data_IF_808489976810
#
_entry.id   IF_808489976810
#
_cell.length_a   1.000
_cell.length_b   1.000
_cell.length_c   1.000
_cell.angle_alpha   90.00
_cell.angle_beta   90.00
_cell.angle_gamma   90.00
#
_symmetry.space_group_name_H-M   'P 1'
#
loop_
_entity.id
_entity.type
_entity.pdbx_description
1 polymer ?
#
# COMPACT_ATOMS: atom_id res chain seq x y z
N UNK A 1 17.66 3.00 -18.47
CA UNK A 1 16.93 2.15 -19.44
C UNK A 1 16.07 2.63 -20.28
N UNK A 2 15.98 2.10 -21.35
CA UNK A 2 15.16 2.37 -23.10
C UNK A 2 13.85 2.80 -22.33
N UNK A 3 13.58 3.93 -22.40
CA UNK A 3 11.59 3.93 -22.58
C UNK A 3 11.14 2.77 -22.47
N UNK A 4 11.09 2.26 -24.02
CA UNK A 4 10.30 1.53 -23.89
C UNK A 4 10.68 -0.18 -22.93
N UNK A 5 11.12 -0.07 -22.73
CA UNK A 5 11.35 -1.23 -21.33
C UNK A 5 10.74 -0.60 -19.95
N UNK A 6 11.19 1.08 -19.55
CA UNK A 6 10.78 1.11 -18.59
C UNK A 6 9.12 1.56 -18.54
N UNK A 7 8.06 1.27 -19.53
CA UNK A 7 6.79 1.28 -19.88
C UNK A 7 6.46 -0.26 -19.71
N UNK A 8 7.71 -1.37 -20.18
CA UNK A 8 6.70 -2.16 -20.07
C UNK A 8 6.88 -2.63 -18.61
N UNK A 9 8.17 -2.40 -17.94
CA UNK A 9 7.93 -2.85 -16.47
C UNK A 9 7.09 -1.90 -15.59
N UNK A 10 6.42 -0.99 -15.77
CA UNK A 10 5.17 -0.06 -15.14
C UNK A 10 4.11 -0.98 -15.77
N UNK A 11 3.59 -1.27 -16.70
CA UNK A 11 2.41 -2.20 -17.35
C UNK A 11 2.57 -3.37 -16.80
N UNK A 12 3.28 -3.90 -16.30
CA UNK A 12 3.51 -5.54 -15.78
C UNK A 12 3.83 -5.33 -14.48
N UNK A 13 3.94 -4.59 -13.35
CA UNK A 13 4.16 -4.15 -12.23
C UNK A 13 2.38 -3.49 -11.88
N UNK A 14 2.14 -2.64 -12.97
CA UNK A 14 0.75 -2.30 -12.48
C UNK A 14 -0.74 -2.84 -12.82
N UNK A 15 -0.34 -4.05 -13.49
CA UNK A 15 -1.24 -5.27 -14.41
C UNK A 15 -1.40 -6.36 -12.65
N UNK A 16 0.40 -6.66 -12.51
CA UNK A 16 0.65 -7.90 -10.92
C UNK A 16 -0.08 -7.02 -9.82
N UNK A 17 -0.22 -5.51 -9.56
CA UNK A 17 -0.53 -4.61 -8.45
C UNK A 17 -2.40 -5.16 -8.49
N UNK A 18 -2.95 -4.67 -9.83
CA UNK A 18 -3.92 -4.97 -9.73
C UNK A 18 -4.36 -6.73 -9.58
N UNK A 19 -3.72 -7.46 -10.25
CA UNK A 19 -4.29 -8.86 -10.10
C UNK A 19 -4.07 -9.60 -8.53
N UNK A 20 -2.76 -8.80 -8.05
CA UNK A 20 -2.61 -9.54 -6.58
C UNK A 20 -3.51 -9.12 -5.53
N UNK A 21 -3.82 -7.24 -5.91
CA UNK A 21 -4.77 -6.80 -4.96
C UNK A 21 -5.92 -7.77 -5.31
N UNK A 22 -6.39 -7.99 -6.16
CA UNK A 22 -7.66 -8.88 -6.28
C UNK A 22 -7.83 -10.18 -5.15
N UNK A 23 -6.32 -11.16 -6.09
CA UNK A 23 -6.11 -11.88 -5.10
C UNK A 23 -5.98 -11.85 -3.51
N UNK A 24 -5.38 -10.96 -2.96
CA UNK A 24 -5.64 -10.51 -1.85
C UNK A 24 -7.23 -10.64 -0.97
N UNK A 25 -7.50 -9.74 -1.56
CA UNK A 25 -9.49 -9.33 -1.22
C UNK A 25 -10.16 -10.53 -1.37
N UNK A 26 -9.56 -11.78 -1.82
CA UNK A 26 -10.13 -13.08 -2.11
C UNK A 26 -10.03 -13.82 -1.31
N UNK A 27 -9.20 -13.58 -0.95
CA UNK A 27 -8.46 -14.42 0.01
C UNK A 27 -9.32 -13.83 1.57
N UNK A 28 -9.12 -12.60 1.70
CA UNK A 28 -9.59 -12.02 2.75
C UNK A 28 -11.40 -12.13 3.10
N UNK A 29 -11.92 -12.06 1.76
CA UNK A 29 -13.35 -12.14 2.02
C UNK A 29 -13.47 -14.10 2.05
N UNK A 30 -12.81 -14.88 1.42
CA UNK A 30 -12.80 -16.31 2.19
C UNK A 30 -12.84 -17.01 3.71
N UNK A 31 -11.52 -15.78 4.07
CA UNK A 31 -11.17 -15.91 5.49
C UNK A 31 -12.14 -15.27 6.25
N UNK A 32 -12.45 -13.97 5.98
CA UNK A 32 -13.10 -13.17 6.91
C UNK A 32 -14.83 -13.14 7.01
N UNK A 33 -15.37 -15.04 6.55
CA UNK A 33 -16.67 -14.70 6.04
C UNK A 33 -17.92 -14.53 7.22
N UNK A 34 -17.10 -15.35 8.55
CA UNK A 34 -17.58 -15.09 9.74
C UNK A 34 -18.24 -13.64 10.24
N UNK A 35 -17.05 -13.19 10.37
CA UNK A 35 -16.65 -12.02 10.86
C UNK A 35 -17.98 -10.76 9.81
N UNK A 36 -17.05 -11.37 8.38
CA UNK A 36 -17.91 -9.73 7.68
C UNK A 36 -19.57 -10.42 7.41
N UNK A 37 -20.01 -10.99 8.13
CA UNK A 37 -21.36 -12.02 8.68
C UNK A 37 -21.83 -10.91 9.54
N UNK A 38 -21.05 -10.63 10.51
CA UNK A 38 -21.80 -9.56 11.76
C UNK A 38 -21.68 -8.63 11.75
N UNK A 39 -20.89 -7.96 10.37
CA UNK A 39 -20.99 -6.37 10.30
C UNK A 39 -21.91 -6.09 9.41
N UNK A 40 -22.05 -4.44 9.79
CA UNK A 40 -23.37 -4.35 8.79
C UNK A 40 -23.14 -4.11 7.43
N UNK A 41 -21.89 -3.08 7.19
CA UNK A 41 -21.12 -2.95 5.85
C UNK A 41 -20.70 -3.93 5.26
N UNK A 42 -20.53 -4.87 5.65
CA UNK A 42 -19.73 -6.43 4.90
C UNK A 42 -20.64 -7.34 5.02
N UNK A 43 -22.00 -7.57 5.56
CA UNK A 43 -22.89 -8.30 5.49
C UNK A 43 -23.13 -8.79 3.92
N UNK A 44 -23.01 -7.79 3.42
CA UNK A 44 -23.57 -8.25 1.81
C UNK A 44 -22.61 -8.53 0.66
N UNK A 45 -21.35 -8.49 1.26
CA UNK A 45 -20.07 -9.41 0.49
C UNK A 45 -20.72 -10.50 -0.53
N UNK A 46 -20.17 -10.42 -1.59
CA UNK A 46 -20.29 -11.65 -2.11
C UNK A 46 -20.53 -13.21 -1.53
N UNK A 47 -19.37 -13.54 -0.49
CA UNK A 47 -18.99 -14.70 -0.28
C UNK A 47 -19.97 -14.80 1.23
N UNK A 48 -20.19 -13.68 2.12
CA UNK A 48 -20.52 -13.33 3.47
C UNK A 48 -22.17 -13.64 3.20
N UNK A 49 -23.10 -13.28 1.98
CA UNK A 49 -24.12 -12.64 1.48
C UNK A 49 -24.58 -13.98 0.87
N UNK A 50 -23.58 -15.55 0.28
CA UNK A 50 -23.94 -16.54 -0.29
C UNK A 50 -24.42 -16.33 -1.97
N UNK A 51 -24.17 -15.24 -2.47
CA UNK A 51 -23.71 -15.15 -3.64
C UNK A 51 -23.02 -16.13 -4.58
N UNK A 52 -21.77 -15.86 -3.69
CA UNK A 52 -20.79 -16.29 -4.05
C UNK A 52 -20.24 -17.95 -3.82
N UNK A 53 -20.35 -19.15 -3.73
CA UNK A 53 -20.00 -20.31 -3.60
C UNK A 53 -18.57 -19.94 -3.29
N UNK A 54 -17.87 -20.64 -1.97
CA UNK A 54 -16.47 -20.97 -2.13
C UNK A 54 -15.52 -21.55 -2.65
N UNK A 55 -16.09 -22.57 -3.53
CA UNK A 55 -15.67 -22.98 -4.67
C UNK A 55 -15.14 -22.18 -6.04
N UNK A 56 -16.26 -21.65 -6.17
CA UNK A 56 -15.94 -20.27 -6.97
C UNK A 56 -15.51 -19.70 -7.19
N UNK A 57 -15.57 -18.81 -6.11
CA UNK A 57 -13.86 -17.80 -5.06
C UNK A 57 -12.64 -18.60 -5.51
N UNK A 58 -12.56 -19.87 -4.93
CA UNK A 58 -11.64 -20.37 -5.03
C UNK A 58 -10.63 -20.75 -6.64
N UNK A 59 -12.10 -21.21 -7.49
CA UNK A 59 -11.40 -21.12 -8.93
C UNK A 59 -11.07 -19.70 -9.53
N UNK A 60 -11.71 -18.67 -8.82
CA UNK A 60 -11.10 -17.20 -8.86
C UNK A 60 -10.04 -17.22 -8.40
N UNK A 61 -9.53 -17.05 -7.58
CA UNK A 61 -8.75 -17.46 -6.38
C UNK A 61 -6.88 -17.78 -7.38
N UNK A 62 -7.49 -18.82 -7.87
CA UNK A 62 -6.51 -19.94 -9.02
C UNK A 62 -6.48 -18.95 -9.84
N UNK A 63 -7.12 -18.40 -10.86
CA UNK A 63 -7.28 -17.79 -12.02
C UNK A 63 -5.80 -16.60 -11.68
N UNK A 64 -6.47 -15.46 -10.64
CA UNK A 64 -5.57 -14.71 -10.32
C UNK A 64 -4.21 -14.72 -9.89
N UNK A 65 -3.99 -16.09 -8.70
CA UNK A 65 -2.72 -16.27 -8.76
C UNK A 65 -2.07 -16.78 -9.43
N UNK A 66 -2.61 -18.04 -11.17
CA UNK A 66 -1.73 -18.01 -11.99
C UNK A 66 -1.34 -16.96 -13.26
N UNK A 67 -2.38 -16.00 -13.25
CA UNK A 67 -2.19 -14.40 -13.70
C UNK A 67 -1.19 -13.58 -13.22
N UNK A 68 -0.99 -13.91 -11.88
CA UNK A 68 0.63 -13.05 -11.08
C UNK A 68 1.63 -14.03 -10.77
N UNK A 69 1.26 -15.16 -11.04
CA UNK A 69 2.59 -16.19 -11.28
C UNK A 69 3.19 -15.79 -12.99
N UNK A 70 2.65 -15.31 -13.68
CA UNK A 70 2.56 -14.89 -15.37
C UNK A 70 3.44 -13.58 -15.39
N UNK A 71 3.40 -12.71 -14.45
CA UNK A 71 3.65 -11.62 -14.14
C UNK A 71 4.84 -12.04 -13.71
N UNK A 72 4.97 -12.50 -13.04
CA UNK A 72 6.18 -12.64 -11.97
C UNK A 72 7.35 -13.34 -12.27
N UNK A 73 7.23 -14.43 -13.41
CA UNK A 73 7.97 -15.24 -14.28
C UNK A 73 8.55 -14.40 -15.60
N UNK A 74 8.13 -13.53 -15.97
CA UNK A 74 8.57 -12.12 -16.39
C UNK A 74 9.70 -11.73 -16.10
N UNK A 75 10.38 -11.64 -14.97
CA UNK A 75 11.04 -10.61 -13.51
C UNK A 75 12.46 -11.65 -13.87
N UNK A 76 13.39 -10.77 -13.78
CA UNK A 76 14.67 -11.84 -13.45
C UNK A 76 15.04 -12.46 -11.94
N UNK A 77 15.39 -13.60 -12.10
CA UNK A 77 15.83 -14.94 -11.32
C UNK A 77 15.89 -14.03 -9.72
N UNK A 78 17.23 -13.00 -9.48
CA UNK A 78 16.63 -12.68 -8.32
C UNK A 78 15.59 -12.06 -7.74
N UNK A 79 14.52 -11.45 -8.31
CA UNK A 79 13.38 -10.92 -8.05
C UNK A 79 11.94 -12.03 -7.78
N UNK A 80 12.07 -13.20 -8.91
CA UNK A 80 11.32 -13.61 -8.56
C UNK A 80 11.28 -14.91 -7.07
N UNK A 81 12.74 -14.94 -6.92
CA UNK A 81 13.67 -15.70 -5.65
C UNK A 81 13.27 -14.57 -4.48
N UNK A 82 13.02 -13.25 -4.38
CA UNK A 82 12.80 -12.17 -3.56
C UNK A 82 11.73 -12.31 -3.12
N UNK A 83 10.24 -11.71 -3.97
CA UNK A 83 9.12 -11.94 -3.85
C UNK A 83 8.38 -13.03 -3.40
N UNK A 84 9.38 -14.19 -3.18
CA UNK A 84 8.72 -15.59 -2.25
C UNK A 84 9.48 -15.11 -1.40
N UNK A 85 10.08 -14.32 -0.90
CA UNK A 85 10.61 -13.79 0.44
C UNK A 85 9.15 -13.11 1.56
N UNK A 86 8.38 -12.41 0.88
CA UNK A 86 6.67 -12.22 0.99
C UNK A 86 6.02 -12.94 1.47
N UNK A 87 5.65 -14.15 1.04
CA UNK A 87 5.00 -15.43 1.70
C UNK A 87 4.65 -15.14 3.12
N UNK A 88 5.50 -15.20 3.55
CA UNK A 88 5.28 -14.96 5.05
C UNK A 88 4.28 -14.29 5.80
N UNK A 89 4.68 -12.87 5.27
CA UNK A 89 4.16 -11.48 5.59
C UNK A 89 2.47 -11.74 5.07
N UNK A 90 1.97 -12.12 4.02
CA UNK A 90 1.07 -12.47 3.63
C UNK A 90 0.32 -13.22 4.27
N UNK A 91 0.96 -14.64 4.24
CA UNK A 91 -0.19 -15.61 5.01
C UNK A 91 0.02 -15.03 6.42
N UNK A 92 0.77 -14.56 7.14
CA UNK A 92 0.77 -13.92 8.59
C UNK A 92 -0.42 -12.83 8.69
N UNK A 93 -0.52 -11.82 7.78
CA UNK A 93 -0.93 -10.39 7.69
C UNK A 93 -2.55 -10.60 8.32
N UNK A 94 -3.46 -11.63 8.03
CA UNK A 94 -5.07 -11.71 8.06
C UNK A 94 -5.04 -12.49 9.43
N UNK A 95 -4.41 -12.67 10.13
CA UNK A 95 -4.11 -13.34 11.16
C UNK A 95 -3.90 -12.02 12.52
N UNK A 96 -3.50 -11.32 12.05
CA UNK A 96 -2.69 -10.07 12.76
C UNK A 96 -3.58 -9.42 13.90
N UNK A 97 -4.59 -9.00 13.08
CA UNK A 97 -6.21 -8.31 13.74
C UNK A 97 -6.65 -9.20 15.05
N UNK A 98 -6.75 -10.35 15.27
CA UNK A 98 -6.66 -11.62 16.59
C UNK A 98 -5.46 -11.18 17.29
N UNK A 99 -4.48 -10.93 17.04
CA UNK A 99 -3.02 -11.07 18.12
C UNK A 99 -2.91 -9.75 19.05
N UNK A 100 -2.35 -8.60 17.31
CA UNK A 100 -1.81 -7.60 18.31
C UNK A 100 -2.95 -6.10 17.59
N UNK A 101 -2.68 -5.22 18.14
CA UNK A 101 -3.14 -3.95 17.96
C UNK A 101 -2.79 -3.30 16.63
N UNK A 102 -1.22 -3.77 16.34
CA UNK A 102 -0.26 -3.56 15.22
C UNK A 102 -1.26 -3.71 13.50
N UNK A 103 -2.11 -4.51 13.23
CA UNK A 103 -2.36 -5.34 12.02
C UNK A 103 -1.90 -4.59 10.50
N UNK A 104 -2.43 -2.99 11.07
CA UNK A 104 -2.12 -2.19 9.83
C UNK A 104 -0.66 -1.87 9.72
N UNK A 105 0.04 -2.54 10.48
CA UNK A 105 1.99 -2.37 10.17
C UNK A 105 2.32 -3.82 9.71
N UNK A 106 1.88 -4.83 10.10
CA UNK A 106 2.16 -5.98 9.02
C UNK A 106 1.40 -5.93 8.02
N UNK A 107 0.40 -5.17 7.86
CA UNK A 107 -0.46 -4.93 6.56
C UNK A 107 0.62 -4.04 5.60
N UNK A 108 1.17 -2.95 6.30
CA UNK A 108 2.14 -1.86 5.39
C UNK A 108 3.37 -3.01 5.22
N UNK A 109 3.72 -3.98 5.70
CA UNK A 109 4.74 -4.39 5.48
C UNK A 109 4.54 -5.60 4.00
N UNK A 110 3.53 -6.16 4.62
CA UNK A 110 3.17 -6.91 3.00
C UNK A 110 2.64 -5.99 1.67
N UNK A 111 2.21 -5.28 1.68
CA UNK A 111 2.01 -4.40 0.52
C UNK A 111 2.92 -3.47 -0.09
N UNK A 112 3.39 -2.87 0.83
CA UNK A 112 4.63 -1.53 -0.11
C UNK A 112 6.12 -2.92 -0.57
N UNK A 113 5.71 -4.46 -0.18
CA UNK A 113 7.07 -5.41 -1.00
C UNK A 113 7.15 -4.88 -2.28
N UNK A 114 6.13 -4.61 -3.13
CA UNK A 114 6.18 -4.23 -4.43
C UNK A 114 6.72 -3.03 -4.78
N UNK A 115 7.54 -2.35 -4.17
CA UNK A 115 8.78 -1.14 -3.88
C UNK A 115 10.26 -1.82 -3.99
N UNK A 116 10.10 -2.69 -3.26
CA UNK A 116 11.47 -3.43 -3.87
C UNK A 116 11.52 -4.21 -4.75
N UNK A 117 10.27 -4.81 -4.89
CA UNK A 117 10.54 -5.80 -6.37
C UNK A 117 10.76 -5.05 -6.98
N UNK A 118 10.02 -3.69 -7.31
CA UNK A 118 9.85 -2.63 -8.76
C UNK A 118 11.16 -2.34 -8.35
N UNK A 119 12.18 -2.43 -7.19
CA UNK A 119 13.66 -1.98 -7.44
C UNK A 119 14.38 -2.92 -7.90
N UNK A 120 14.22 -4.61 -7.62
CA UNK A 120 14.95 -5.27 -7.96
C UNK A 120 15.00 -5.85 -9.43
N UNK A 121 13.64 -5.52 -9.81
CA UNK A 121 13.35 -5.70 -11.60
C UNK A 121 14.09 -5.25 -12.37
N UNK A 122 14.12 -4.27 -11.88
CA UNK A 122 15.10 -3.11 -12.96
C UNK A 122 16.83 -3.31 -12.74
N UNK A 123 16.99 -3.29 -11.19
CA UNK A 123 18.53 -3.06 -10.86
C UNK A 123 19.29 -4.40 -10.64
N UNK A 124 18.34 -5.59 -10.87
CA UNK A 124 18.71 -7.02 -10.41
C UNK A 124 19.28 -7.21 -9.26
N UNK A 125 19.10 -6.58 -8.29
CA UNK A 125 19.48 -6.50 -7.19
C UNK A 125 19.28 -5.45 -6.24
N UNK A 126 19.06 -5.13 -4.41
CA UNK A 126 18.63 -4.31 -4.16
C UNK A 126 20.05 -3.47 -3.49
N UNK A 127 19.53 -2.08 -3.84
CA UNK A 127 20.34 -1.10 -3.13
C UNK A 127 19.52 -0.81 -1.88
N UNK A 128 20.23 -0.96 -0.61
CA UNK A 128 19.57 -0.67 0.63
C UNK A 128 19.04 0.31 1.09
N UNK A 129 20.04 1.30 0.68
CA UNK A 129 20.25 2.92 1.11
C UNK A 129 19.11 3.60 0.62
N UNK A 130 18.45 2.86 -1.08
CA UNK A 130 17.35 3.33 -1.88
C UNK A 130 16.25 3.02 -1.08
N UNK A 131 16.40 2.22 -1.09
CA UNK A 131 15.21 0.80 -1.16
C UNK A 131 14.34 0.73 0.33
N UNK A 132 15.24 0.48 1.35
CA UNK A 132 14.86 0.39 2.29
C UNK A 132 13.81 2.01 3.12
N UNK A 133 14.88 3.00 2.82
CA UNK A 133 13.68 4.47 2.77
C UNK A 133 12.58 4.28 2.07
N UNK A 134 12.77 3.86 0.90
CA UNK A 134 11.35 3.86 0.40
C UNK A 134 9.81 2.78 0.68
N UNK A 135 10.82 1.72 1.09
CA UNK A 135 9.82 1.13 1.87
C UNK A 135 9.15 0.99 3.37
N UNK A 136 9.73 1.76 3.77
CA UNK A 136 9.62 2.07 5.39
C UNK A 136 8.67 3.31 5.20
N UNK A 137 8.78 4.36 3.96
CA UNK A 137 8.05 5.29 3.44
C UNK A 137 6.68 4.88 3.29
N UNK A 138 6.41 3.62 2.66
CA UNK A 138 5.38 3.30 2.13
C UNK A 138 4.95 2.60 3.34
N UNK A 139 4.97 1.92 4.20
CA UNK A 139 4.54 1.03 5.57
C UNK A 139 4.23 2.15 6.18
N UNK A 140 4.72 3.41 6.77
CA UNK A 140 4.40 4.49 7.34
C UNK A 140 3.51 5.46 6.89
N UNK A 141 3.53 5.48 5.17
CA UNK A 141 2.18 5.94 4.95
C UNK A 141 0.44 4.64 4.83
N UNK A 142 0.97 3.77 5.26
CA UNK A 142 0.02 2.28 5.18
C UNK A 142 -0.76 2.71 6.38
N UNK A 143 0.33 2.99 7.40
CA UNK A 143 -0.18 3.08 8.98
C UNK A 143 -0.95 4.31 8.88
N UNK A 144 -0.62 5.48 8.00
CA UNK A 144 -1.79 7.00 8.08
C UNK A 144 -2.94 6.04 7.58
N UNK A 145 -3.32 6.04 6.04
CA UNK A 145 -4.55 5.58 5.41
C UNK A 145 -5.11 4.56 5.63
N UNK A 146 -4.56 3.55 6.69
CA UNK A 146 -4.92 2.39 6.70
C UNK A 146 -6.19 2.59 8.29
N UNK A 147 -5.14 3.40 9.26
CA UNK A 147 -5.36 3.81 10.44
C UNK A 147 -7.14 4.29 10.85
N UNK A 148 -7.00 5.19 9.55
CA UNK A 148 -8.10 6.21 9.14
C UNK A 148 -9.44 5.35 8.30
N UNK A 149 -8.71 4.46 7.53
CA UNK A 149 -9.75 3.22 7.09
C UNK A 149 -10.50 2.32 8.43
N UNK A 150 -9.53 2.28 9.35
CA UNK A 150 -10.00 1.06 10.29
C UNK A 150 -11.23 1.47 11.78
N UNK A 151 -10.82 3.66 10.98
CA UNK A 151 -11.99 4.17 12.14
C UNK A 151 -13.42 4.34 11.51
N UNK A 152 -13.66 3.65 10.36
CA UNK A 152 -15.10 3.11 9.87
C UNK A 152 -15.92 2.19 10.95
N UNK A 153 -15.34 1.22 10.73
CA UNK A 153 -15.41 0.31 11.92
C UNK A 153 -15.55 -0.11 13.08
N UNK A 154 -15.03 1.13 13.76
CA UNK A 154 -14.82 0.92 15.60
C UNK A 154 -15.15 0.41 15.94
N UNK A 155 -16.75 0.88 16.03
CA UNK A 155 -18.01 0.32 17.10
C UNK A 155 -17.83 -1.18 16.78
N UNK A 156 -17.95 -2.02 15.69
CA UNK A 156 -18.39 -2.73 15.30
C UNK A 156 -16.95 -4.07 15.39
N UNK A 157 -16.09 -3.36 15.62
CA UNK A 157 -14.18 -4.14 15.65
C UNK A 157 -14.89 -4.04 17.17
N UNK A 158 -15.26 -3.64 17.83
CA UNK A 158 -14.70 -4.04 19.65
C UNK A 158 -15.90 -4.62 19.62
N UNK A 159 -17.10 -4.78 19.12
CA UNK A 159 -18.05 -5.67 19.55
C UNK A 159 -17.11 -7.45 18.93
N UNK A 160 -16.75 -7.12 17.88
CA UNK A 160 -16.46 -8.87 16.94
C UNK A 160 -14.69 -8.73 17.67
N UNK A 161 -14.63 -8.28 19.08
CA UNK A 161 -13.39 -8.48 19.24
C UNK A 161 -11.63 -8.38 18.77
N UNK A 162 -12.22 -7.10 17.37
CA UNK A 162 -11.17 -7.26 16.55
C UNK A 162 -9.97 -5.85 17.46
N UNK A 163 -8.68 -6.28 17.03
CA UNK A 163 -8.12 -5.16 17.28
C UNK A 163 -7.52 -4.63 16.06
N UNK A 164 -7.13 -2.88 16.61
CA UNK A 164 -6.66 -2.28 15.21
C UNK A 164 -5.46 -1.05 16.00
N UNK A 165 -5.00 -0.64 15.03
CA UNK A 165 -4.49 0.92 15.55
C UNK A 165 -5.47 2.08 15.36
N UNK A 166 -6.76 1.83 14.72
CA UNK A 166 -7.86 2.79 15.20
C UNK A 166 -8.25 2.74 16.57
N UNK A 167 -8.48 1.36 17.10
CA UNK A 167 -8.76 1.13 18.46
C UNK A 167 -7.85 1.60 19.59
N UNK A 168 -6.69 1.45 19.14
CA UNK A 168 -4.94 1.75 19.92
C UNK A 168 -4.87 3.12 20.24
N UNK A 169 -4.76 3.52 18.85
CA UNK A 169 -4.38 5.00 19.36
C UNK A 169 -5.33 6.33 19.49
N UNK A 170 -6.80 5.89 19.53
CA UNK A 170 -8.44 6.15 20.14
C UNK A 170 -8.17 7.91 19.62
N UNK A 171 -8.51 8.40 20.62
CA UNK A 171 -8.97 10.10 19.99
C UNK A 171 -7.20 10.95 19.76
N UNK A 172 -6.07 9.79 20.03
CA UNK A 172 -4.44 10.37 20.01
C UNK A 172 -4.42 9.91 18.32
N UNK A 173 -5.04 9.77 17.24
CA UNK A 173 -5.49 8.73 16.06
C UNK A 173 -4.50 10.27 15.30
N UNK A 174 -5.26 11.33 15.17
CA UNK A 174 -4.20 12.31 14.51
C UNK A 174 -2.98 12.93 14.92
N UNK A 175 -2.60 12.96 16.42
CA UNK A 175 -1.39 13.09 16.88
C UNK A 175 -0.28 12.11 16.00
N UNK A 176 -0.56 11.03 16.15
CA UNK A 176 0.54 9.65 15.92
C UNK A 176 0.59 9.31 14.25
N UNK A 177 -0.82 10.03 13.73
CA UNK A 177 -0.55 9.85 12.03
C UNK A 177 0.01 11.01 11.28
N UNK A 178 0.19 12.05 12.53
CA UNK A 178 1.05 13.13 12.34
C UNK A 178 2.35 12.77 12.19
N UNK A 179 3.06 12.18 13.31
CA UNK A 179 4.30 11.90 13.32
C UNK A 179 4.80 10.42 12.06
N UNK A 180 3.80 9.92 11.76
CA UNK A 180 3.87 8.40 10.85
C UNK A 180 4.02 9.93 9.16
N UNK A 181 2.97 10.46 9.31
CA UNK A 181 2.86 11.84 7.60
C UNK A 181 4.52 11.59 7.80
N UNK A 182 5.11 12.54 8.51
CA UNK A 182 6.56 13.31 8.68
C UNK A 182 7.07 12.43 8.74
N UNK A 183 7.13 10.85 8.89
CA UNK A 183 7.98 10.40 8.68
C UNK A 183 7.84 9.64 7.31
N UNK A 184 6.66 9.42 6.79
CA UNK A 184 6.43 9.28 5.32
C UNK A 184 7.32 10.33 4.38
N UNK A 185 6.94 11.52 4.48
CA UNK A 185 7.62 12.55 3.84
C UNK A 185 9.53 12.37 3.90
N UNK A 186 9.58 12.69 5.57
CA UNK A 186 11.23 12.24 5.59
C UNK A 186 12.17 10.81 4.68
N UNK A 187 11.32 9.79 4.99
CA UNK A 187 12.19 8.62 4.35
C UNK A 187 11.54 8.33 2.81
N UNK A 188 10.78 9.39 2.05
CA UNK A 188 10.38 9.23 0.68
C UNK A 188 12.05 10.90 0.26
N UNK A 189 12.07 11.39 0.95
CA UNK A 189 12.91 12.56 0.91
C UNK A 189 14.53 12.00 1.15
N UNK A 190 14.81 10.95 2.15
CA UNK A 190 15.97 10.21 2.25
C UNK A 190 16.17 9.21 0.88
N UNK A 191 15.43 8.90 0.67
CA UNK A 191 15.38 7.42 -0.63
C UNK A 191 15.45 8.19 -1.63
N UNK A 192 15.02 9.68 -1.99
CA UNK A 192 15.31 10.43 -2.88
C UNK A 192 17.12 10.99 -3.38
N UNK A 193 17.01 11.48 -1.95
CA UNK A 193 18.37 11.60 -1.17
C UNK A 193 19.44 11.06 -1.93
N UNK A 194 19.73 9.33 -1.64
CA UNK A 194 20.89 8.48 -1.81
C UNK A 194 20.03 8.28 -3.79
N UNK A 195 19.25 8.16 -3.98
CA UNK A 195 18.76 8.09 -5.68
C UNK A 195 19.83 9.22 -6.11
N UNK A 196 19.81 10.48 -5.46
CA UNK A 196 20.35 11.85 -6.56
C UNK A 196 19.57 12.30 -7.02
N UNK A 197 17.78 12.53 -6.78
CA UNK A 197 16.60 13.01 -7.30
C UNK A 197 17.66 14.35 -7.16
N UNK A 198 16.15 15.26 -8.72
CA UNK A 198 16.38 16.65 -8.16
C UNK A 198 15.84 17.22 -7.49
N UNK A 199 15.45 18.90 -7.90
CA UNK A 199 14.51 20.10 -7.38
C UNK A 199 12.81 19.18 -7.82
N UNK A 200 13.03 19.28 -8.56
CA UNK A 200 11.39 18.84 -8.94
C UNK A 200 10.50 17.36 -8.19
N UNK A 201 11.35 16.48 -7.91
CA UNK A 201 10.80 15.44 -7.07
C UNK A 201 10.48 16.07 -5.82
N UNK A 202 11.90 16.82 -5.08
CA UNK A 202 11.25 16.98 -3.62
C UNK A 202 10.34 18.42 -3.70
N UNK A 203 10.26 19.20 -4.91
CA UNK A 203 9.44 20.38 -4.61
C UNK A 203 7.46 19.37 -4.55
N UNK A 204 7.47 18.55 -5.45
CA UNK A 204 6.35 17.99 -5.44
C UNK A 204 5.77 16.94 -4.05
N UNK A 205 7.03 16.22 -3.75
CA UNK A 205 6.99 15.22 -2.40
C UNK A 205 6.92 16.38 -1.25
N UNK A 206 7.33 17.04 -0.96
CA UNK A 206 7.72 18.14 -0.05
C UNK A 206 6.43 18.73 -0.17
N UNK A 207 6.21 19.81 -1.04
CA UNK A 207 5.12 20.83 -1.28
C UNK A 207 3.92 19.90 -1.19
N UNK A 208 3.29 19.16 -2.16
CA UNK A 208 2.05 18.86 -2.59
C UNK A 208 2.08 17.63 -1.95
N UNK A 209 3.06 16.69 -1.57
CA UNK A 209 2.57 15.41 -1.11
C UNK A 209 2.20 15.65 0.56
N UNK A 210 3.19 16.74 1.33
CA UNK A 210 3.00 17.18 2.54
C UNK A 210 1.45 18.15 3.10
N UNK A 211 1.06 18.79 2.08
CA UNK A 211 -0.29 19.61 1.66
C UNK A 211 -1.54 18.76 1.78
N UNK A 212 -1.34 17.40 1.05
CA UNK A 212 -2.23 16.17 0.63
C UNK A 212 -2.38 16.13 2.21
N UNK A 213 -1.06 15.00 2.87
CA UNK A 213 -1.53 14.76 4.18
C UNK A 213 -1.59 15.53 5.50
N UNK A 214 -1.21 17.11 5.25
CA UNK A 214 -1.89 17.68 6.07
C UNK A 214 -3.73 18.37 6.08
N UNK A 215 -3.69 18.42 4.88
CA UNK A 215 -5.64 18.12 4.24
C UNK A 215 -6.08 17.14 4.81
N UNK A 216 -5.75 16.25 4.77
CA UNK A 216 -6.69 14.99 4.79
C UNK A 216 -6.40 14.74 6.37
N UNK A 217 -4.87 15.11 7.21
CA UNK A 217 -5.30 15.38 9.14
C UNK A 217 -6.40 16.13 9.91
N UNK A 218 -6.15 17.46 8.85
CA UNK A 218 -7.28 18.63 9.36
C UNK A 218 -8.15 18.01 9.21
N UNK A 219 -8.75 17.42 7.92
CA UNK A 219 -10.03 17.18 7.11
C UNK A 219 -11.07 15.71 7.97
N UNK A 220 -10.31 15.08 8.39
CA UNK A 220 -10.83 13.77 8.85
C UNK A 220 -11.32 13.76 9.90
N UNK A 221 -12.80 13.14 10.28
CA UNK A 221 -13.12 12.99 11.51
C UNK A 221 -13.45 11.83 11.72
N UNK A 222 -12.29 11.39 12.93
CA UNK A 222 -12.40 9.72 12.87
C UNK A 222 -13.65 8.98 13.48
N UNK A 223 -14.75 10.09 13.86
CA UNK A 223 -16.35 9.25 14.69
C UNK A 223 -16.92 9.55 13.21
N UNK A 224 -16.34 9.84 12.18
CA UNK A 224 -17.09 9.96 11.04
C UNK A 224 -16.72 8.84 9.81
N UNK A 225 -17.68 7.66 9.51
CA UNK A 225 -17.48 7.04 8.68
C UNK A 225 -17.04 7.38 7.14
N UNK A 226 -18.53 8.19 7.41
CA UNK A 226 -18.32 8.95 5.65
C UNK A 226 -17.45 9.74 5.70
N UNK A 227 -16.79 9.98 6.67
CA UNK A 227 -15.63 11.41 6.32
C UNK A 227 -13.87 10.28 6.04
N UNK A 228 -13.92 9.14 6.76
CA UNK A 228 -13.12 7.99 6.63
C UNK A 228 -12.89 7.65 5.91
N UNK A 229 -14.05 7.04 5.22
CA UNK A 229 -13.67 6.64 3.66
C UNK A 229 -13.22 7.78 2.72
N UNK A 230 -14.00 8.93 2.62
CA UNK A 230 -13.66 10.01 1.81
C UNK A 230 -11.79 10.25 1.99
N UNK A 231 -11.44 10.29 2.92
CA UNK A 231 -10.22 10.42 3.16
C UNK A 231 -9.38 9.38 3.03
N UNK A 232 -9.52 7.93 3.46
CA UNK A 232 -9.11 7.04 2.68
C UNK A 232 -8.73 6.96 1.39
N UNK A 233 -10.06 7.10 -0.06
CA UNK A 233 -9.69 7.20 -0.74
C UNK A 233 -9.09 8.34 -1.71
N UNK A 234 -8.97 8.68 -0.53
CA UNK A 234 -8.26 10.08 -1.38
C UNK A 234 -6.80 9.80 -1.53
N UNK A 235 -6.22 8.86 -0.72
CA UNK A 235 -4.78 8.18 -0.99
C UNK A 235 -4.54 7.82 -2.42
N UNK A 236 -5.60 7.54 -3.36
CA UNK A 236 -5.22 7.50 -3.99
C UNK A 236 -4.28 8.52 -5.43
N UNK A 237 -4.89 9.74 -4.73
CA UNK A 237 -3.94 10.81 -5.17
C UNK A 237 -2.33 11.23 -4.81
N UNK A 238 -2.29 10.83 -3.19
CA UNK A 238 -1.23 10.97 -3.06
C UNK A 238 -0.32 9.88 -3.07
N UNK A 239 -0.49 8.68 -3.86
CA UNK A 239 0.23 7.97 -4.69
C UNK A 239 0.73 8.46 -6.39
N UNK A 240 -0.67 9.47 -6.87
CA UNK A 240 -0.20 9.83 -8.28
C UNK A 240 0.61 11.21 -7.98
N UNK A 241 0.17 12.05 -6.37
CA UNK A 241 1.64 12.78 -6.64
C UNK A 241 2.80 12.48 -6.39
N UNK A 242 3.23 11.23 -5.56
CA UNK A 242 4.51 10.96 -5.64
C UNK A 242 4.96 10.12 -6.84
N UNK A 243 4.18 9.53 -7.70
CA UNK A 243 4.29 9.10 -8.87
C UNK A 243 5.10 10.14 -9.92
N UNK A 244 3.92 10.98 -9.50
CA UNK A 244 4.20 12.65 -10.27
C UNK A 244 5.35 12.92 -9.98
N UNK A 245 5.52 13.42 -8.71
CA UNK A 245 7.18 13.43 -9.05
C UNK A 245 7.97 12.91 -9.32
N UNK A 246 8.45 11.42 -9.19
CA UNK A 246 9.34 10.49 -9.80
C UNK A 246 9.62 10.93 -11.42
N UNK A 247 7.96 10.94 -11.89
CA UNK A 247 8.02 11.43 -13.10
C UNK A 247 8.64 12.83 -13.61
N UNK A 248 8.28 13.75 -13.26
CA UNK A 248 8.59 15.34 -13.19
C UNK A 248 10.21 15.21 -13.05
N UNK A 249 10.84 14.51 -12.40
CA UNK A 249 12.15 15.00 -12.06
C UNK A 249 12.74 13.77 -13.30
N UNK A 250 12.44 12.65 -13.49
CA UNK A 250 12.78 12.04 -14.90
C UNK A 250 13.02 13.01 -15.90
N UNK A 251 11.59 13.51 -16.42
CA UNK A 251 11.21 14.31 -17.20
C UNK A 251 12.14 15.54 -17.29
N UNK A 252 12.65 16.24 -16.12
CA UNK A 252 13.24 17.39 -15.83
C UNK A 252 15.16 16.70 -16.29
N UNK A 253 15.20 15.88 -15.61
CA UNK A 253 17.13 15.64 -16.31
C UNK A 253 16.84 14.76 -17.64
N UNK A 254 15.83 15.04 -17.93
CA UNK A 254 16.03 14.71 -19.78
C UNK A 254 16.03 15.53 -20.91
N UNK A 255 15.14 16.71 -20.18
CA UNK A 255 15.48 18.23 -20.73
C UNK A 255 16.41 19.19 -20.42
N UNK A 256 17.07 19.17 -19.66
CA UNK A 256 17.96 19.70 -18.78
C UNK A 256 19.04 18.83 -18.26
N UNK A 257 20.01 18.66 -19.47
CA UNK A 257 21.28 18.06 -18.98
C UNK A 257 21.97 18.59 -18.10
N UNK A 258 22.67 18.02 -17.20
CA UNK A 258 23.57 18.36 -16.25
C UNK A 258 24.66 19.16 -17.06
N UNK A 259 24.81 20.35 -16.19
CA UNK A 259 25.87 21.07 -17.42
C UNK A 259 27.03 20.26 -17.01
N UNK A 260 28.23 19.91 -17.29
CA UNK A 260 29.36 19.18 -16.82
C UNK A 260 30.33 20.30 -16.71
#
# INVERSE_FOLDING_TARGET
MPFGEMAAMTALFGTGAIIMRGAGCTINDMWDVDFDKKVERTKTRPIASGIISRQKAMVFLGAQLAGGLAVLLQMNPYTILFCFGSMPLVIVYPFMKRITYWPQLVLGLAFNWGALAGWSAVAGGIDWAVALPLYAAGVSWTLVYDTVYGHQDKRDDVIAGVKSTSLLFGDKTKAVLSGFSASTIGLLCLSGYMNSQGLPFYLTVVGAGSAHLVWQLKSVDINSPSTCWKIFKSNTWFGAIIFGAIMADLAYNHLVPADE
#
